data_IF_021286253650
#
_entry.id   IF_021286253650
#
_cell.length_a   1.000
_cell.length_b   1.000
_cell.length_c   1.000
_cell.angle_alpha   90.00
_cell.angle_beta   90.00
_cell.angle_gamma   90.00
#
_symmetry.space_group_name_H-M   'P 1'
#
loop_
_entity.id
_entity.type
_entity.pdbx_description
1 polymer ?
#
# COMPACT_ATOMS: atom_id res chain seq x y z
N UNK A 1 -10.94 -23.25 -3.05
CA UNK A 1 -9.52 -22.15 -3.37
C UNK A 1 -8.27 -23.32 -2.81
N UNK A 2 -6.94 -23.34 -3.59
CA UNK A 2 -6.01 -24.32 -3.51
C UNK A 2 -4.94 -23.36 -2.57
N UNK A 3 -4.04 -24.05 -1.45
CA UNK A 3 -3.17 -23.75 -0.44
C UNK A 3 -2.10 -22.71 -1.17
N UNK A 4 -1.85 -23.25 -2.43
CA UNK A 4 -1.08 -21.89 -3.05
C UNK A 4 -1.48 -20.50 -3.34
N UNK A 5 -2.81 -20.45 -4.00
CA UNK A 5 -3.24 -19.03 -3.72
C UNK A 5 -3.84 -18.21 -2.43
N UNK A 6 -4.44 -19.13 -1.62
CA UNK A 6 -4.42 -18.86 -0.12
C UNK A 6 -3.64 -18.25 0.06
N UNK A 7 -2.09 -18.81 0.26
CA UNK A 7 -1.07 -18.05 0.37
C UNK A 7 -0.64 -16.91 -0.40
N UNK A 8 -0.84 -16.76 -1.53
CA UNK A 8 -0.51 -15.94 -2.90
C UNK A 8 -1.42 -14.40 -1.88
N UNK A 9 -2.86 -14.74 -1.98
CA UNK A 9 -3.42 -13.77 -1.23
C UNK A 9 -3.18 -13.53 -0.02
N UNK A 10 -2.77 -13.67 0.77
CA UNK A 10 -2.20 -13.43 2.05
C UNK A 10 -0.68 -12.67 2.15
N UNK A 11 -0.19 -12.97 1.11
CA UNK A 11 1.35 -12.00 0.52
C UNK A 11 0.54 -11.15 0.30
N UNK A 12 -0.58 -10.94 -0.79
CA UNK A 12 -1.12 -9.41 -1.62
C UNK A 12 -1.52 -8.75 -0.21
N UNK A 13 -2.06 -9.51 1.04
CA UNK A 13 -3.12 -8.10 1.61
C UNK A 13 -1.98 -7.64 2.33
N UNK A 14 -0.58 -8.38 2.29
CA UNK A 14 0.51 -7.43 2.79
C UNK A 14 1.44 -6.69 1.96
N UNK A 15 1.43 -6.74 0.62
CA UNK A 15 1.81 -5.62 -0.06
C UNK A 15 0.97 -4.62 -0.25
N UNK A 16 -0.70 -5.06 -0.54
CA UNK A 16 -1.32 -3.51 -0.45
C UNK A 16 -1.40 -2.79 0.59
N UNK A 17 -1.16 -3.36 1.87
CA UNK A 17 -0.78 -2.60 3.33
C UNK A 17 0.85 -1.66 3.41
N UNK A 18 1.27 -2.36 2.69
CA UNK A 18 2.80 -2.19 2.74
C UNK A 18 2.97 -0.71 1.83
N UNK A 19 1.56 -0.95 0.18
CA UNK A 19 1.70 0.32 -0.38
C UNK A 19 1.03 1.35 0.21
N UNK A 20 0.26 1.45 0.73
CA UNK A 20 -0.49 2.14 2.12
C UNK A 20 0.27 2.99 3.01
N UNK A 21 1.44 2.17 3.33
CA UNK A 21 2.27 2.67 4.15
C UNK A 21 3.26 3.44 3.41
N UNK A 22 3.61 3.11 2.54
CA UNK A 22 4.97 4.00 0.90
C UNK A 22 3.90 5.18 1.30
N UNK A 23 2.81 5.02 0.50
CA UNK A 23 2.05 6.33 -0.08
C UNK A 23 1.83 7.60 1.11
N UNK A 24 1.83 6.81 2.87
CA UNK A 24 1.64 7.94 3.86
C UNK A 24 2.96 8.55 4.19
N UNK A 25 4.04 7.93 3.81
CA UNK A 25 5.96 8.24 3.61
C UNK A 25 5.77 9.41 2.68
N UNK A 26 5.13 8.98 1.38
CA UNK A 26 4.92 9.81 0.69
C UNK A 26 3.82 10.80 0.67
N UNK A 27 3.12 10.84 1.36
CA UNK A 27 1.88 12.14 1.98
C UNK A 27 3.02 12.93 2.58
N UNK A 28 3.86 12.84 3.85
CA UNK A 28 4.74 13.68 4.40
C UNK A 28 5.76 14.00 3.76
N UNK A 29 6.41 13.50 2.77
CA UNK A 29 7.32 13.99 2.08
C UNK A 29 6.30 15.47 1.29
N UNK A 30 5.42 15.33 0.84
CA UNK A 30 4.64 16.41 0.33
C UNK A 30 4.18 17.87 1.63
N UNK A 31 3.76 16.89 2.62
CA UNK A 31 3.34 17.81 3.92
C UNK A 31 4.63 19.04 4.46
N UNK A 32 5.85 18.63 4.30
CA UNK A 32 6.95 18.78 4.82
C UNK A 32 7.44 19.95 3.97
N UNK A 33 7.26 20.02 2.51
CA UNK A 33 7.41 21.22 1.30
C UNK A 33 5.81 22.02 0.99
N UNK A 34 5.27 21.58 1.84
CA UNK A 34 3.97 22.60 1.65
C UNK A 34 2.90 22.64 0.29
N UNK A 35 3.21 21.02 0.37
CA UNK A 35 2.37 20.85 -1.24
C UNK A 35 0.95 20.23 -0.98
N UNK A 36 -0.04 20.36 0.03
CA UNK A 36 -0.80 19.76 0.43
C UNK A 36 -1.90 19.19 -1.07
N UNK A 37 -2.02 19.42 -1.96
CA UNK A 37 -2.56 18.86 -3.17
C UNK A 37 -1.98 17.61 -3.32
N UNK A 38 -0.83 17.42 -3.31
CA UNK A 38 -0.09 16.32 -3.52
C UNK A 38 0.02 14.95 -1.93
N UNK A 39 0.22 15.81 -1.30
CA UNK A 39 -0.11 14.94 0.44
C UNK A 39 -1.75 14.62 0.72
N UNK A 40 -2.77 15.35 0.17
CA UNK A 40 -3.88 14.55 0.23
C UNK A 40 -3.94 13.81 -0.91
N UNK A 41 -3.52 14.26 -1.37
CA UNK A 41 -3.39 12.77 -3.13
C UNK A 41 -3.19 11.19 -2.12
N UNK A 42 -1.88 11.70 -1.77
CA UNK A 42 -1.14 10.30 -1.14
C UNK A 42 -1.78 9.56 0.13
N UNK A 43 -2.47 10.72 0.62
CA UNK A 43 -2.95 10.35 1.65
C UNK A 43 -4.30 9.32 1.73
N UNK A 44 -5.18 10.06 0.22
CA UNK A 44 -6.65 9.42 -0.50
C UNK A 44 -5.86 7.86 -1.07
N UNK A 45 -4.96 8.46 -1.67
CA UNK A 45 -4.16 6.47 -2.23
C UNK A 45 -3.74 5.53 -0.76
N UNK A 46 -3.35 6.30 -0.02
CA UNK A 46 -3.40 4.97 1.18
C UNK A 46 -4.34 4.34 1.85
N UNK A 47 -5.71 5.18 1.60
CA UNK A 47 -6.74 4.56 2.39
C UNK A 47 -7.54 3.79 1.13
N UNK A 48 -7.42 3.80 -0.21
CA UNK A 48 -7.82 2.70 -1.38
C UNK A 48 -6.57 1.91 -1.09
N UNK A 49 -5.11 1.78 -0.71
CA UNK A 49 -4.99 0.61 -0.89
C UNK A 49 -5.39 -0.11 0.60
N UNK A 50 -5.28 0.44 1.62
CA UNK A 50 -5.96 -0.30 2.72
C UNK A 50 -7.30 -1.03 2.62
N UNK A 51 -8.44 -0.50 1.82
CA UNK A 51 -9.24 -1.38 1.18
C UNK A 51 -8.97 -2.16 0.19
N UNK A 52 -8.46 -2.12 -0.75
CA UNK A 52 -7.62 -3.23 -1.29
C UNK A 52 -7.37 -4.49 -0.64
N UNK A 53 -6.59 -3.93 0.56
CA UNK A 53 -6.25 -5.13 1.25
C UNK A 53 -7.57 -5.48 2.57
N UNK A 54 -8.08 -5.06 2.76
CA UNK A 54 -9.47 -5.16 3.43
C UNK A 54 -10.46 -6.19 2.22
N UNK A 55 -10.69 -5.81 1.33
CA UNK A 55 -11.31 -6.47 0.29
C UNK A 55 -10.96 -7.99 -0.25
N UNK A 56 -9.26 -8.01 -0.04
CA UNK A 56 -8.90 -9.42 -0.44
C UNK A 56 -8.88 -10.41 0.98
N UNK A 57 -8.80 -9.74 2.41
CA UNK A 57 -8.74 -10.41 3.72
C UNK A 57 -10.67 -10.61 3.58
N UNK A 58 -11.64 -9.79 3.09
CA UNK A 58 -12.97 -10.35 3.10
C UNK A 58 -12.89 -11.41 2.04
N UNK A 59 -12.20 -11.66 1.20
CA UNK A 59 -12.76 -13.01 -0.38
C UNK A 59 -12.47 -13.97 0.62
N UNK A 60 -10.89 -14.17 1.19
CA UNK A 60 -10.42 -15.12 1.94
C UNK A 60 -11.90 -15.53 3.21
N UNK A 61 -12.19 -14.63 3.88
CA UNK A 61 -12.98 -15.72 5.29
C UNK A 61 -14.26 -16.03 4.12
N UNK A 62 -14.87 -15.27 3.08
CA UNK A 62 -16.21 -15.78 2.53
C UNK A 62 -15.82 -17.08 1.58
N UNK A 63 -14.35 -17.80 1.22
CA UNK A 63 -13.90 -18.52 1.24
C UNK A 63 -13.29 -20.00 2.11
N UNK A 64 -13.72 -19.78 3.54
CA UNK A 64 -13.33 -20.62 4.30
C UNK A 64 -11.73 -20.70 4.32
N UNK A 65 -10.99 -19.77 4.39
CA UNK A 65 -9.60 -19.95 4.17
C UNK A 65 -9.17 -18.74 5.36
N UNK A 66 -7.60 -19.67 5.82
CA UNK A 66 -6.91 -19.07 7.12
C UNK A 66 -6.34 -17.55 6.43
N UNK A 67 -6.92 -16.45 7.28
CA UNK A 67 -5.73 -15.13 7.26
C UNK A 67 -4.57 -15.17 8.26
N UNK A 68 -3.27 -14.60 7.69
CA UNK A 68 -2.54 -14.76 8.15
C UNK A 68 -1.84 -13.35 7.82
N UNK A 69 -1.58 -12.13 9.02
CA UNK A 69 -1.05 -11.18 8.46
C UNK A 69 0.59 -11.44 8.43
N UNK A 70 1.25 -10.66 7.61
CA UNK A 70 2.62 -10.80 7.51
C UNK A 70 3.31 -9.15 8.18
N UNK A 71 4.79 -9.67 8.62
CA UNK A 71 5.23 -8.42 8.93
C UNK A 71 5.46 -7.90 7.63
N UNK A 72 5.33 -6.43 8.16
CA UNK A 72 5.14 -4.60 7.32
C UNK A 72 6.32 -4.21 7.51
N UNK A 73 7.34 -4.00 6.86
CA UNK A 73 8.85 -3.01 6.86
C UNK A 73 8.22 -1.65 6.77
N UNK A 74 9.26 -0.75 7.68
CA UNK A 74 8.79 0.39 7.27
C UNK A 74 9.16 1.24 5.79
N UNK A 75 8.83 1.91 5.14
CA UNK A 75 9.16 2.72 3.86
C UNK A 75 10.82 3.64 4.14
N UNK A 76 11.58 2.77 3.17
CA UNK A 76 13.05 3.52 3.23
C UNK A 76 13.37 4.04 2.06
N UNK A 77 12.41 4.86 2.11
CA UNK A 77 12.62 6.15 0.58
C UNK A 77 13.41 7.71 0.65
N UNK A 78 14.12 8.10 -0.30
CA UNK A 78 14.47 9.51 -0.17
C UNK A 78 14.16 9.47 -1.75
N UNK A 79 13.94 11.30 -1.67
CA UNK A 79 13.29 11.91 -2.74
C UNK A 79 14.61 13.04 -3.05
N UNK A 80 14.77 13.05 -4.31
CA UNK A 80 15.60 13.82 -4.97
C UNK A 80 15.06 15.20 -5.35
N UNK A 81 13.87 15.25 -5.59
CA UNK A 81 12.33 16.18 -5.92
C UNK A 81 11.47 16.05 -5.57
N UNK A 82 10.65 16.95 -6.31
CA UNK A 82 9.60 16.95 -6.29
C UNK A 82 8.28 15.43 -7.27
N UNK A 83 8.84 15.67 -8.37
CA UNK A 83 8.27 14.29 -9.51
C UNK A 83 8.75 12.92 -8.72
N UNK A 84 10.12 12.58 -7.82
CA UNK A 84 10.42 11.36 -7.58
C UNK A 84 9.51 10.40 -7.09
N UNK A 85 8.52 10.97 -5.89
CA UNK A 85 7.65 10.36 -5.27
C UNK A 85 6.70 9.81 -6.18
N UNK A 86 6.15 10.67 -7.36
CA UNK A 86 5.23 10.51 -8.31
C UNK A 86 6.08 9.29 -9.72
N UNK A 87 6.62 9.22 -9.87
CA UNK A 87 7.52 8.58 -10.61
C UNK A 87 8.03 6.86 -9.93
N UNK A 88 8.03 6.91 -8.53
CA UNK A 88 8.04 5.82 -7.91
C UNK A 88 7.03 5.10 -7.62
N UNK A 89 5.56 5.56 -7.29
CA UNK A 89 4.58 5.25 -7.42
C UNK A 89 3.59 4.37 -8.67
N UNK A 90 4.36 5.38 -9.86
CA UNK A 90 4.18 4.74 -11.45
C UNK A 90 4.81 3.49 -11.39
N UNK A 91 5.63 3.51 -10.89
CA UNK A 91 6.45 1.89 -11.11
C UNK A 91 6.44 1.23 -9.91
N UNK A 92 5.37 1.23 -8.60
CA UNK A 92 5.13 0.45 -7.70
C UNK A 92 3.94 -0.13 -8.34
N UNK A 93 2.88 0.57 -9.17
CA UNK A 93 1.89 0.44 -9.35
C UNK A 93 1.43 -0.92 -11.03
N UNK A 94 2.78 -0.78 -11.23
CA UNK A 94 2.81 -1.32 -12.59
C UNK A 94 3.14 -3.21 -12.52
#
# INVERSE_FOLDING_TARGET
>A
MTERIANLLNEQIMKELYSGYLYLDMANYYNERGLEGFENWFYIQAQEERDHAMLIRTYLHNNDQKVTLLPIDAPQESYSDYGAPLHKTLSHEK
#
